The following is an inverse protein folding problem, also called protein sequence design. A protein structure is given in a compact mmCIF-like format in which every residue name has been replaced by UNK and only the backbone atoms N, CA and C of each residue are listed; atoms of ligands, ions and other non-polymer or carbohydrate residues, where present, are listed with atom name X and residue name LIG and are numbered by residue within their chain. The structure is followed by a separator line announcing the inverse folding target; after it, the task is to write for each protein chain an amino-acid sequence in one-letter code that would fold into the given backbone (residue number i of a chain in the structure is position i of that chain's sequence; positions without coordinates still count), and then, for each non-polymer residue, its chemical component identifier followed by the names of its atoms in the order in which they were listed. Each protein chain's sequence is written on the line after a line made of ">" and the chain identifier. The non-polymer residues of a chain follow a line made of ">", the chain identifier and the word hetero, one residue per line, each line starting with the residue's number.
data_IF_856531030216
#
_entry.id   IF_856531030216
#
_cell.length_a   1.000
_cell.length_b   1.000
_cell.length_c   1.000
_cell.angle_alpha   90.00
_cell.angle_beta   90.00
_cell.angle_gamma   90.00
#
_symmetry.space_group_name_H-M   'P 1'
#
loop_
_entity.id
_entity.type
_entity.pdbx_description
1 polymer ?
#
# COMPACT_ATOMS: atom_id res chain seq x y z
N UNK A 1 -15.71 53.78 27.90
CA UNK A 1 -15.05 52.73 28.11
C UNK A 1 -15.46 51.85 26.78
N UNK A 2 -14.35 51.24 26.51
CA UNK A 2 -13.84 50.17 25.91
C UNK A 2 -12.11 50.16 25.34
N UNK A 3 -11.42 49.58 26.37
CA UNK A 3 -10.02 49.41 26.46
C UNK A 3 -9.32 48.89 25.50
N UNK A 4 -8.45 49.45 24.72
CA UNK A 4 -7.45 48.91 23.94
C UNK A 4 -6.67 47.32 24.75
N UNK A 5 -6.58 46.66 23.70
CA UNK A 5 -5.92 45.36 24.16
C UNK A 5 -3.94 45.42 23.96
N UNK A 6 -4.01 45.11 25.22
CA UNK A 6 -2.34 45.41 25.42
C UNK A 6 -1.32 44.42 24.46
N UNK A 7 -0.26 44.80 24.20
CA UNK A 7 1.25 43.91 24.01
C UNK A 7 1.01 42.81 23.27
N UNK A 8 1.39 42.59 22.25
CA UNK A 8 2.01 41.04 21.60
C UNK A 8 3.37 41.51 22.08
N UNK A 9 3.87 40.63 23.00
CA UNK A 9 5.56 40.25 23.25
C UNK A 9 6.10 39.28 23.02
N UNK A 10 6.99 40.18 21.68
CA UNK A 10 7.88 38.81 21.44
C UNK A 10 9.24 38.19 22.42
N UNK A 11 8.61 36.86 22.33
CA UNK A 11 9.57 36.35 22.86
C UNK A 11 10.56 35.66 22.03
N UNK A 12 12.15 36.46 22.10
CA UNK A 12 13.19 36.19 21.35
C UNK A 12 13.46 35.23 21.59
N UNK A 13 14.11 33.61 21.21
CA UNK A 13 14.76 32.57 21.60
C UNK A 13 16.47 33.25 22.03
N UNK A 14 17.43 32.88 22.76
CA UNK A 14 18.70 33.14 22.99
C UNK A 14 19.11 32.03 21.80
N UNK A 15 20.10 32.10 21.09
CA UNK A 15 20.87 31.48 19.97
C UNK A 15 22.36 31.04 21.19
N UNK A 16 22.18 30.06 20.94
CA UNK A 16 23.72 29.64 21.66
C UNK A 16 23.79 29.13 23.17
N UNK A 17 24.01 27.56 22.86
CA UNK A 17 24.22 26.68 24.12
C UNK A 17 25.87 25.79 23.68
N UNK A 18 26.99 26.67 23.93
CA UNK A 18 28.20 25.79 23.33
C UNK A 18 28.20 24.40 24.28
N UNK A 19 28.15 23.34 23.98
CA UNK A 19 29.11 21.72 24.50
C UNK A 19 30.12 22.80 24.97
N UNK A 20 30.28 22.44 26.44
CA UNK A 20 32.06 22.71 26.98
C UNK A 20 32.85 21.53 26.62
N UNK A 21 33.86 21.57 26.11
CA UNK A 21 34.92 20.45 25.70
C UNK A 21 35.88 21.25 26.64
N UNK A 22 36.55 20.05 27.85
CA UNK A 22 37.68 20.28 28.94
C UNK A 22 38.51 21.26 28.46
N UNK A 23 39.53 21.82 29.56
CA UNK A 23 40.42 22.43 29.51
C UNK A 23 41.94 22.07 28.91
N UNK A 24 42.43 23.48 28.91
CA UNK A 24 43.72 22.75 28.17
C UNK A 24 44.74 23.47 29.06
N UNK A 25 46.10 23.04 29.21
CA UNK A 25 47.25 23.23 30.62
C UNK A 25 48.18 24.08 29.53
N UNK A 26 48.33 25.19 29.99
CA UNK A 26 49.29 26.39 29.19
C UNK A 26 50.65 25.84 29.53
N UNK A 27 51.74 25.56 28.83
CA UNK A 27 53.36 25.65 28.98
C UNK A 27 53.67 26.47 27.59
N UNK A 28 54.01 27.49 28.21
CA UNK A 28 54.99 28.70 27.51
C UNK A 28 55.91 28.28 27.15
N UNK A 29 56.85 28.50 25.86
CA UNK A 29 58.25 29.18 25.42
C UNK A 29 57.99 30.20 24.02
N UNK A 30 58.63 31.19 24.41
CA UNK A 30 59.50 31.69 23.37
C UNK A 30 59.37 32.10 22.10
N UNK A 31 58.79 33.44 22.00
CA UNK A 31 59.05 34.40 20.89
C UNK A 31 60.37 34.57 20.23
N UNK A 32 60.57 34.58 18.65
CA UNK A 32 61.38 35.17 18.12
C UNK A 32 61.02 35.65 16.73
N UNK A 33 60.74 36.71 16.40
CA UNK A 33 60.61 37.53 14.93
C UNK A 33 61.40 37.03 13.54
N UNK A 34 60.72 36.39 12.74
CA UNK A 34 60.91 36.24 11.35
C UNK A 34 60.28 36.43 10.45
N UNK A 35 60.50 37.72 9.51
CA UNK A 35 59.94 38.11 8.69
C UNK A 35 59.57 36.69 7.39
N UNK A 36 59.04 35.86 7.29
CA UNK A 36 58.65 35.23 5.64
C UNK A 36 56.98 35.11 5.91
N UNK A 37 57.20 35.93 4.13
CA UNK A 37 56.55 35.78 3.09
C UNK A 37 55.11 35.16 3.12
N UNK A 38 53.92 35.53 2.81
CA UNK A 38 52.78 35.36 2.41
C UNK A 38 52.81 34.16 1.76
N UNK A 39 52.91 32.31 2.41
CA UNK A 39 52.74 31.53 1.57
C UNK A 39 50.99 31.11 2.36
N UNK A 40 50.16 30.31 1.36
CA UNK A 40 49.37 29.42 1.47
C UNK A 40 48.77 29.01 2.19
N UNK A 41 48.05 29.69 3.15
CA UNK A 41 47.41 29.05 4.70
C UNK A 41 46.70 27.64 3.70
N UNK A 42 47.74 26.05 3.88
CA UNK A 42 47.09 25.09 3.50
C UNK A 42 45.41 25.18 4.13
N UNK A 43 44.70 25.33 3.41
CA UNK A 43 43.02 24.70 3.93
C UNK A 43 43.52 23.37 3.96
N UNK A 44 43.60 22.87 5.32
CA UNK A 44 43.10 21.28 5.79
C UNK A 44 41.95 20.91 4.96
N UNK A 45 41.89 20.32 3.73
CA UNK A 45 41.26 19.43 3.01
C UNK A 45 40.46 18.28 3.91
N UNK A 46 39.83 18.87 4.68
CA UNK A 46 39.10 17.80 5.43
C UNK A 46 37.98 16.89 4.42
N UNK A 47 37.90 15.68 4.39
CA UNK A 47 37.71 14.68 2.58
C UNK A 47 36.34 15.16 2.43
N UNK A 48 35.69 15.42 1.19
CA UNK A 48 34.96 15.99 0.81
C UNK A 48 33.40 15.03 0.99
N UNK A 49 33.69 13.60 1.52
CA UNK A 49 32.32 12.86 1.57
C UNK A 49 31.88 12.46 2.88
N UNK A 50 32.25 13.22 4.02
CA UNK A 50 31.82 12.69 5.10
C UNK A 50 30.48 13.19 5.89
N UNK A 51 29.91 14.29 5.28
CA UNK A 51 28.81 15.00 5.97
C UNK A 51 27.27 14.52 6.24
N UNK A 52 26.99 14.20 7.39
CA UNK A 52 25.36 13.61 7.90
C UNK A 52 24.53 14.64 7.05
N UNK A 53 24.70 15.55 6.20
CA UNK A 53 23.50 16.22 5.69
C UNK A 53 23.80 15.94 4.27
N UNK A 54 24.94 15.01 3.68
CA UNK A 54 24.79 14.86 2.34
C UNK A 54 23.44 13.31 1.98
N UNK A 55 24.23 12.44 3.43
CA UNK A 55 23.59 11.04 3.67
C UNK A 55 22.02 11.58 3.85
N UNK A 56 21.79 12.53 4.57
CA UNK A 56 20.04 13.07 4.80
C UNK A 56 19.38 13.40 3.96
N UNK A 57 19.84 14.33 2.76
CA UNK A 57 20.24 14.73 1.64
C UNK A 57 19.43 13.66 0.25
N UNK A 58 20.50 12.59 0.57
CA UNK A 58 20.27 11.82 -0.18
C UNK A 58 19.32 10.41 -0.02
N UNK A 59 18.80 10.37 1.19
CA UNK A 59 17.68 9.43 1.50
C UNK A 59 16.12 10.46 0.81
N UNK A 60 16.14 11.23 0.15
CA UNK A 60 15.05 11.58 -0.73
C UNK A 60 14.70 10.81 -1.59
N UNK A 61 15.60 9.98 -2.33
CA UNK A 61 15.59 9.17 -3.45
C UNK A 61 14.73 8.07 -2.68
N UNK A 62 15.04 7.51 -1.15
CA UNK A 62 14.15 6.26 -0.61
C UNK A 62 12.75 6.94 -0.51
N UNK A 63 12.34 8.10 0.22
CA UNK A 63 11.30 8.96 -0.07
C UNK A 63 10.63 9.18 -1.22
N UNK A 64 11.38 9.10 -2.46
CA UNK A 64 10.72 9.04 -3.43
C UNK A 64 10.27 8.21 -4.30
N UNK A 65 10.65 6.93 -3.80
CA UNK A 65 10.53 5.56 -4.45
C UNK A 65 11.89 4.71 -5.09
N UNK A 66 12.20 6.00 -5.31
CA UNK A 66 13.76 4.85 -6.51
C UNK A 66 14.43 4.08 -6.27
N UNK A 67 14.78 4.10 -5.07
CA UNK A 67 15.52 2.96 -3.80
C UNK A 67 14.93 2.71 -2.94
N UNK A 68 15.19 1.41 -2.26
CA UNK A 68 14.85 0.81 -1.11
C UNK A 68 16.26 1.38 -0.18
N UNK A 69 16.00 1.00 1.26
CA UNK A 69 16.38 1.59 2.01
C UNK A 69 17.58 1.01 2.66
N UNK A 70 17.98 -0.31 1.82
CA UNK A 70 19.40 -0.82 2.30
C UNK A 70 20.23 -0.91 0.97
N UNK A 71 19.58 -0.81 0.11
CA UNK A 71 20.42 -0.25 -1.20
C UNK A 71 21.12 0.95 -1.00
N UNK A 72 20.21 2.09 -0.89
CA UNK A 72 20.43 3.08 -0.19
C UNK A 72 21.77 3.43 0.65
N UNK A 73 21.78 2.96 1.90
CA UNK A 73 22.94 2.52 2.77
C UNK A 73 24.17 1.43 1.97
N UNK A 74 24.04 0.72 1.21
CA UNK A 74 25.04 0.13 0.87
C UNK A 74 25.32 1.10 -0.23
N UNK A 75 25.13 1.65 -1.21
CA UNK A 75 25.55 3.02 -2.00
C UNK A 75 26.10 3.61 -1.26
N UNK A 76 25.64 4.30 -0.28
CA UNK A 76 26.18 5.40 0.49
C UNK A 76 27.33 4.76 1.06
N UNK A 77 27.74 3.89 1.79
CA UNK A 77 29.08 2.75 2.36
C UNK A 77 30.05 3.20 0.89
N UNK A 78 29.60 2.49 0.52
CA UNK A 78 30.62 2.39 -1.07
C UNK A 78 31.02 3.82 -1.99
N UNK A 79 30.46 5.22 -1.55
CA UNK A 79 30.16 6.36 -1.84
C UNK A 79 31.36 6.97 -0.82
N UNK A 80 31.12 6.43 0.22
CA UNK A 80 31.84 7.89 1.17
C UNK A 80 32.84 6.97 1.79
N UNK A 81 33.16 5.72 1.52
CA UNK A 81 34.26 4.70 1.75
C UNK A 81 33.96 4.30 3.63
N UNK A 82 32.76 4.62 4.08
CA UNK A 82 32.66 3.98 5.40
C UNK A 82 31.80 3.21 5.71
N UNK A 83 32.12 2.17 6.11
CA UNK A 83 30.72 0.92 6.58
C UNK A 83 30.02 1.65 7.69
N UNK A 84 28.88 1.21 7.52
CA UNK A 84 27.91 1.02 8.89
C UNK A 84 27.76 0.03 9.50
N UNK A 85 28.39 -0.06 11.07
CA UNK A 85 28.47 -1.01 11.60
C UNK A 85 26.45 -1.48 11.91
N UNK A 86 25.87 -0.64 11.77
CA UNK A 86 24.44 -0.85 12.15
C UNK A 86 23.48 -0.42 11.00
N UNK A 87 23.02 -1.16 10.09
CA UNK A 87 22.28 -0.95 9.00
C UNK A 87 20.90 -0.12 9.66
N UNK A 88 20.21 -0.95 10.55
CA UNK A 88 18.79 -1.07 11.53
C UNK A 88 18.51 0.11 12.05
N UNK A 89 20.16 0.96 12.73
CA UNK A 89 20.34 1.71 13.82
C UNK A 89 20.02 3.25 12.65
N UNK A 90 21.22 3.41 11.63
CA UNK A 90 20.93 4.21 10.65
C UNK A 90 19.58 4.52 9.59
N UNK A 91 18.93 3.33 9.76
CA UNK A 91 18.05 3.12 8.87
C UNK A 91 16.38 4.00 9.88
N UNK A 92 16.68 3.50 10.74
CA UNK A 92 15.67 4.53 12.44
C UNK A 92 16.02 5.54 12.52
N UNK A 93 17.28 6.56 12.01
CA UNK A 93 17.36 7.71 12.88
C UNK A 93 17.11 8.25 11.53
N UNK A 94 17.09 8.05 10.10
CA UNK A 94 16.12 8.49 9.16
C UNK A 94 15.03 8.35 9.24
N UNK A 95 14.06 7.41 9.05
CA UNK A 95 13.25 7.38 9.13
C UNK A 95 12.40 8.13 10.57
N UNK A 96 13.01 8.27 11.61
CA UNK A 96 12.66 9.17 12.51
C UNK A 96 12.44 10.76 11.75
N UNK A 97 14.00 11.23 11.73
CA UNK A 97 14.08 12.32 10.77
C UNK A 97 12.97 12.39 9.92
N UNK A 98 12.56 11.85 9.51
CA UNK A 98 11.22 11.95 8.35
C UNK A 98 10.08 12.15 8.94
N UNK A 99 9.32 11.16 10.26
CA UNK A 99 8.54 11.44 10.66
C UNK A 99 8.70 13.18 11.60
N UNK A 100 10.06 13.37 11.86
CA UNK A 100 10.11 14.77 12.16
C UNK A 100 9.79 15.92 11.36
N UNK A 101 9.77 15.31 10.44
CA UNK A 101 9.53 16.46 8.86
C UNK A 101 8.11 16.03 9.29
N UNK A 102 7.19 15.28 9.34
CA UNK A 102 5.65 15.70 9.49
C UNK A 102 5.17 16.26 10.13
N UNK A 103 5.84 16.35 11.19
CA UNK A 103 4.99 16.99 12.99
C UNK A 103 4.79 18.71 12.26
N UNK A 104 5.60 18.96 11.16
CA UNK A 104 5.84 20.28 10.80
C UNK A 104 4.17 20.41 9.82
N UNK A 105 3.75 19.80 9.53
CA UNK A 105 2.48 19.97 8.29
C UNK A 105 1.53 21.00 8.82
N UNK A 106 1.35 22.08 8.27
CA UNK A 106 1.20 23.26 8.60
C UNK A 106 -0.86 22.64 8.84
N UNK A 107 -1.34 21.82 8.14
CA UNK A 107 -2.59 21.75 8.08
C UNK A 107 -3.16 21.48 9.22
N UNK A 108 -2.27 20.69 10.52
CA UNK A 108 -2.81 19.85 11.44
C UNK A 108 -2.99 20.46 12.76
N UNK A 109 -2.55 22.04 12.16
CA UNK A 109 -2.46 23.26 13.33
C UNK A 109 -3.81 24.27 13.15
N UNK A 110 -4.68 24.20 11.62
CA UNK A 110 -5.36 25.07 11.08
C UNK A 110 -6.55 25.10 11.78
N UNK A 111 -7.04 23.92 11.76
CA UNK A 111 -8.41 23.83 12.84
C UNK A 111 -8.29 24.26 14.51
N UNK A 112 -9.61 24.72 15.15
CA UNK A 112 -9.76 24.66 16.02
C UNK A 112 -10.02 23.57 17.39
N UNK A 113 -9.73 22.45 16.80
CA UNK A 113 -9.60 21.12 17.83
C UNK A 113 -8.72 20.28 17.67
N UNK A 114 -7.99 19.98 19.51
CA UNK A 114 -7.19 19.33 19.08
C UNK A 114 -7.03 17.71 18.85
N UNK A 115 -8.68 17.15 19.01
CA UNK A 115 -8.99 16.25 18.31
C UNK A 115 -9.49 15.44 17.26
N UNK A 116 -9.43 16.77 16.21
CA UNK A 116 -9.80 17.01 14.67
C UNK A 116 -8.38 15.65 13.61
N UNK A 117 -8.85 15.35 12.70
CA UNK A 117 -8.59 14.05 12.26
C UNK A 117 -6.87 14.71 12.05
N UNK A 118 -6.77 15.86 11.68
CA UNK A 118 -4.92 17.01 11.23
C UNK A 118 -4.27 16.66 12.52
N UNK A 119 -4.71 17.05 13.26
CA UNK A 119 -3.98 17.32 14.75
C UNK A 119 -3.59 15.77 15.15
N UNK A 120 -4.84 14.98 15.02
CA UNK A 120 -4.42 13.50 15.74
C UNK A 120 -3.43 12.95 15.00
N UNK A 121 -3.02 13.33 13.38
CA UNK A 121 -2.10 12.45 12.31
C UNK A 121 -0.83 13.30 13.05
N UNK A 122 -1.01 14.97 13.13
CA UNK A 122 0.56 15.33 13.78
C UNK A 122 0.84 14.44 15.11
N UNK A 123 -0.25 14.65 15.93
CA UNK A 123 0.43 13.99 17.06
C UNK A 123 0.82 12.50 17.23
N UNK A 124 0.71 11.72 16.14
CA UNK A 124 0.89 10.61 15.70
C UNK A 124 2.07 10.70 15.43
N UNK A 125 2.49 11.54 14.10
CA UNK A 125 3.66 11.45 13.76
C UNK A 125 4.94 12.04 15.02
N UNK A 126 4.65 12.78 15.90
CA UNK A 126 5.47 13.01 16.55
C UNK A 126 5.44 12.15 17.65
N UNK A 127 4.49 10.72 17.82
CA UNK A 127 5.05 10.06 18.70
C UNK A 127 5.59 8.86 18.13
N UNK A 128 5.40 8.76 16.60
CA UNK A 128 6.56 7.87 16.16
C UNK A 128 8.06 8.55 16.03
N UNK A 129 7.98 9.83 15.91
CA UNK A 129 9.21 10.52 15.56
C UNK A 129 9.84 9.93 17.21
N UNK A 130 9.20 10.02 17.77
CA UNK A 130 9.87 10.07 19.39
C UNK A 130 10.01 8.39 19.37
N UNK A 131 9.23 7.78 19.87
CA UNK A 131 9.74 6.26 19.33
C UNK A 131 10.84 5.63 18.64
N UNK A 132 11.35 6.06 17.56
CA UNK A 132 12.12 5.83 16.62
C UNK A 132 13.74 6.40 17.65
N UNK A 133 13.22 7.44 17.89
CA UNK A 133 14.85 8.03 18.58
C UNK A 133 14.91 8.00 19.95
N UNK A 134 14.00 7.29 20.49
CA UNK A 134 14.22 7.15 22.21
C UNK A 134 15.29 6.04 22.81
N UNK A 135 15.58 5.04 22.01
CA UNK A 135 17.09 4.40 22.03
C UNK A 135 18.09 4.94 21.63
N UNK A 136 18.23 6.37 21.27
CA UNK A 136 19.50 7.24 20.67
C UNK A 136 19.72 8.25 21.77
N UNK A 137 18.67 7.92 22.75
CA UNK A 137 18.26 9.62 23.79
C UNK A 137 18.40 8.70 25.18
N UNK A 138 19.23 9.30 26.08
CA UNK A 138 19.10 8.73 27.47
C UNK A 138 17.94 9.73 28.06
N UNK A 139 17.41 10.55 27.29
CA UNK A 139 16.36 11.27 27.93
C UNK A 139 15.17 10.43 27.87
N UNK A 140 13.63 10.32 28.63
CA UNK A 140 13.00 10.17 28.24
C UNK A 140 11.69 11.53 27.23
N UNK A 141 12.34 11.39 25.87
CA UNK A 141 11.42 12.12 25.24
C UNK A 141 10.32 12.06 24.73
N UNK A 142 9.55 11.24 25.51
CA UNK A 142 7.97 11.46 25.36
C UNK A 142 7.49 11.66 26.66
N UNK A 143 8.34 11.56 27.80
CA UNK A 143 7.70 12.37 29.03
C UNK A 143 7.90 13.81 28.94
N UNK A 144 8.83 14.53 27.91
CA UNK A 144 9.16 15.88 28.29
C UNK A 144 7.98 16.73 26.53
N UNK A 145 7.44 15.82 25.96
CA UNK A 145 6.57 16.39 24.95
C UNK A 145 4.93 16.07 25.59
N UNK A 146 4.16 15.03 26.38
CA UNK A 146 3.62 14.54 26.97
C UNK A 146 2.64 16.03 27.62
N UNK A 147 3.19 16.56 28.95
CA UNK A 147 2.85 17.58 29.64
C UNK A 147 2.80 19.34 28.83
N UNK A 148 3.36 19.19 27.53
CA UNK A 148 3.35 20.21 26.54
C UNK A 148 2.18 19.57 25.77
N UNK A 149 1.72 18.85 25.60
CA UNK A 149 0.85 18.43 24.79
C UNK A 149 -0.80 18.17 25.68
N UNK A 150 -0.88 18.31 26.80
CA UNK A 150 -2.17 17.99 27.72
C UNK A 150 -1.99 19.44 28.28
N UNK A 151 -1.77 20.51 27.86
CA UNK A 151 -2.37 21.99 28.05
C UNK A 151 -3.08 22.00 26.58
N UNK A 152 -2.92 21.39 25.19
CA UNK A 152 -4.14 21.43 24.50
C UNK A 152 -5.37 20.66 24.61
N UNK A 153 -6.33 20.86 25.09
CA UNK A 153 -8.02 20.08 25.01
C UNK A 153 -8.62 20.14 24.02
N UNK A 154 -9.34 19.14 23.64
CA UNK A 154 -10.49 18.94 22.87
C UNK A 154 -11.57 19.70 23.47
N UNK A 155 -12.37 20.37 22.45
CA UNK A 155 -13.73 20.32 22.00
C UNK A 155 -14.71 19.44 23.04
N UNK A 156 -14.12 18.28 22.55
CA UNK A 156 -15.02 17.76 23.31
C UNK A 156 -14.70 16.45 24.37
N UNK A 157 -15.22 17.13 25.74
CA UNK A 157 -14.60 16.22 26.66
C UNK A 157 -14.04 15.28 27.20
N UNK A 158 -14.89 14.05 25.74
CA UNK A 158 -14.29 12.18 26.09
C UNK A 158 -13.25 12.36 24.85
N UNK A 159 -12.80 13.36 24.31
CA UNK A 159 -11.71 13.28 23.08
C UNK A 159 -10.15 13.64 24.19
N UNK A 160 -10.83 14.40 25.30
CA UNK A 160 -9.82 14.42 26.32
C UNK A 160 -8.44 15.54 26.41
N UNK A 161 -7.35 15.24 25.98
CA UNK A 161 -6.22 16.63 25.35
C UNK A 161 -5.17 15.82 24.99
N UNK A 162 -4.42 16.63 24.04
CA UNK A 162 -3.58 15.82 23.24
C UNK A 162 -2.62 14.76 24.07
N UNK A 163 -2.37 15.29 24.93
CA UNK A 163 -1.59 14.00 25.76
C UNK A 163 -2.40 12.43 26.19
N UNK A 164 -3.73 13.00 25.97
CA UNK A 164 -4.75 11.56 26.10
C UNK A 164 -4.95 11.05 24.59
N UNK A 165 -4.76 11.47 23.85
CA UNK A 165 -4.66 11.60 22.12
C UNK A 165 -3.27 10.71 21.47
N UNK A 166 -2.10 11.22 22.35
CA UNK A 166 -0.61 10.75 22.02
C UNK A 166 -0.61 9.43 22.75
N UNK A 167 -1.08 9.16 24.17
CA UNK A 167 -0.93 7.94 24.41
C UNK A 167 -1.76 6.68 23.63
N UNK A 168 -2.63 6.86 23.26
CA UNK A 168 -4.09 6.06 22.50
C UNK A 168 -2.57 5.57 21.83
N UNK A 169 -1.37 6.52 20.53
CA UNK A 169 -1.06 5.72 19.83
C UNK A 169 0.33 4.85 20.34
N UNK A 170 0.54 4.96 21.70
CA UNK A 170 1.84 4.35 22.37
C UNK A 170 1.21 3.00 22.91
N UNK A 171 -0.04 2.87 23.16
CA UNK A 171 -0.73 1.88 23.21
C UNK A 171 -1.05 0.43 21.48
N UNK A 172 -1.26 1.42 20.55
CA UNK A 172 -1.31 0.60 19.59
C UNK A 172 0.19 -0.03 18.63
N UNK A 173 0.88 -0.09 19.25
CA UNK A 173 2.22 -0.77 18.61
C UNK A 173 1.59 -2.19 18.71
N UNK A 174 1.24 -2.43 17.56
CA UNK A 174 1.22 -4.00 16.90
C UNK A 174 1.19 -3.96 15.71
N UNK A 175 1.79 -2.90 14.52
CA UNK A 175 1.52 -3.05 13.23
C UNK A 175 2.25 -4.47 12.61
N UNK A 176 3.13 -4.98 13.19
CA UNK A 176 3.75 -6.33 13.00
C UNK A 176 3.10 -7.55 13.63
N UNK A 177 1.82 -6.73 14.83
CA UNK A 177 0.95 -8.01 15.01
C UNK A 177 -0.19 -7.90 14.00
N UNK A 178 -0.90 -6.65 12.98
CA UNK A 178 -1.51 -6.69 12.20
C UNK A 178 -0.74 -7.72 10.96
N UNK A 179 -0.02 -6.79 10.20
CA UNK A 179 0.75 -7.37 9.66
C UNK A 179 0.99 -8.88 9.66
N UNK A 180 1.21 -9.72 10.69
CA UNK A 180 1.22 -11.18 11.26
C UNK A 180 0.00 -11.79 10.49
N UNK A 181 -1.25 -11.19 11.60
CA UNK A 181 -2.11 -12.04 10.93
C UNK A 181 -3.03 -11.55 9.80
N UNK A 182 -2.42 -10.61 8.72
CA UNK A 182 -2.67 -10.10 7.52
C UNK A 182 -2.48 -11.56 7.10
N UNK A 183 -0.81 -12.10 6.64
CA UNK A 183 0.21 -12.85 6.00
C UNK A 183 -0.39 -14.34 6.53
N UNK A 184 -0.93 -14.54 8.01
CA UNK A 184 -1.56 -15.75 8.20
C UNK A 184 -3.05 -16.02 7.07
N UNK A 185 -3.52 -14.89 6.91
CA UNK A 185 -5.06 -15.44 6.31
C UNK A 185 -4.39 -15.32 4.67
N UNK A 186 -3.34 -14.10 4.21
CA UNK A 186 -3.22 -14.49 2.86
C UNK A 186 -2.53 -15.79 2.84
N UNK A 187 -1.68 -16.54 3.42
CA UNK A 187 -1.40 -17.92 3.17
C UNK A 187 -2.48 -18.78 3.44
N UNK A 188 -3.02 -18.84 4.16
CA UNK A 188 -4.68 -19.94 4.46
C UNK A 188 -5.71 -19.14 3.31
N UNK A 189 -6.01 -18.53 3.09
CA UNK A 189 -7.10 -18.36 2.19
C UNK A 189 -6.95 -17.94 0.90
N UNK A 190 -5.38 -17.39 0.11
CA UNK A 190 -5.29 -17.23 -1.18
C UNK A 190 -4.68 -18.53 -1.75
N UNK A 191 -5.00 -18.47 -2.75
CA UNK A 191 -4.38 -19.56 -3.69
C UNK A 191 -3.14 -18.78 -4.14
N UNK A 192 -2.10 -19.65 -4.59
CA UNK A 192 -1.00 -20.14 -5.07
C UNK A 192 -0.58 -18.39 -5.75
N UNK A 193 -1.79 -17.88 -6.98
CA UNK A 193 -1.40 -16.59 -7.73
C UNK A 193 -2.11 -15.81 -6.77
N UNK A 194 -2.39 -15.58 -5.95
CA UNK A 194 -2.71 -14.38 -4.88
C UNK A 194 -2.22 -14.27 -3.92
N UNK A 195 -1.04 -15.03 -3.56
CA UNK A 195 -0.33 -14.87 -2.14
C UNK A 195 0.46 -13.41 -2.41
N UNK A 196 0.51 -12.46 -1.33
CA UNK A 196 1.36 -11.39 -1.31
C UNK A 196 2.41 -11.48 -0.14
N UNK A 197 3.54 -10.82 -0.51
CA UNK A 197 4.28 -10.64 0.15
C UNK A 197 4.62 -9.67 0.38
N UNK A 198 3.90 -8.46 0.47
CA UNK A 198 4.02 -7.45 0.89
C UNK A 198 3.05 -6.65 1.27
N UNK A 199 2.70 -6.28 2.99
CA UNK A 199 1.48 -5.32 3.58
C UNK A 199 2.06 -4.39 3.99
N UNK A 200 1.76 -3.05 3.41
CA UNK A 200 2.18 -1.49 4.26
C UNK A 200 3.82 -1.43 4.00
N UNK A 201 4.23 -1.51 4.92
CA UNK A 201 5.77 -1.29 5.46
C UNK A 201 6.41 -2.24 5.50
N UNK A 202 5.89 -3.64 5.64
CA UNK A 202 5.73 -5.11 6.34
C UNK A 202 6.62 -6.08 5.23
N UNK A 203 7.69 -6.35 4.80
CA UNK A 203 7.53 -8.03 3.55
C UNK A 203 7.84 -8.81 4.47
N UNK A 204 6.93 -9.92 3.87
CA UNK A 204 7.47 -11.14 4.26
C UNK A 204 8.23 -11.83 3.93
N UNK A 205 9.12 -12.61 4.42
CA UNK A 205 10.84 -13.13 3.56
C UNK A 205 10.78 -14.51 3.72
N UNK A 206 10.37 -15.13 4.83
CA UNK A 206 9.93 -16.78 5.32
C UNK A 206 8.52 -17.14 5.84
N UNK A 207 8.34 -18.18 5.08
CA UNK A 207 6.66 -18.67 5.77
C UNK A 207 6.86 -20.22 6.25
N UNK A 208 6.52 -20.37 7.01
CA UNK A 208 6.56 -22.12 7.32
C UNK A 208 5.31 -22.94 8.78
N UNK A 209 5.04 -23.92 7.91
CA UNK A 209 3.49 -23.80 8.61
C UNK A 209 4.25 -25.42 9.65
N UNK A 210 4.00 -25.30 10.75
CA UNK A 210 4.00 -26.44 11.49
C UNK A 210 3.39 -27.48 11.86
N UNK A 211 2.14 -28.16 10.94
CA UNK A 211 1.37 -28.70 11.07
C UNK A 211 -0.18 -27.51 10.85
N UNK A 212 -1.35 -28.04 11.60
CA UNK A 212 -1.73 -27.42 11.26
C UNK A 212 -2.73 -25.98 11.64
N UNK A 213 -1.78 -25.85 12.88
CA UNK A 213 -3.07 -24.61 13.77
C UNK A 213 -1.27 -23.39 14.45
N UNK A 214 0.00 -24.40 13.31
CA UNK A 214 1.08 -23.19 14.23
C UNK A 214 2.19 -23.42 12.83
N UNK A 215 1.85 -21.87 12.99
CA UNK A 215 2.89 -20.98 12.13
C UNK A 215 4.10 -20.35 12.42
N UNK A 216 5.18 -20.42 11.44
CA UNK A 216 6.04 -19.16 11.99
C UNK A 216 6.01 -18.53 10.74
N UNK A 217 6.41 -17.39 10.77
CA UNK A 217 6.79 -16.16 9.73
C UNK A 217 8.30 -15.17 10.09
N UNK A 218 8.73 -14.46 8.96
CA UNK A 218 10.11 -13.96 9.42
C UNK A 218 9.63 -12.61 8.36
N UNK A 219 8.85 -11.31 9.35
CA UNK A 219 8.58 -10.17 8.74
C UNK A 219 10.21 -9.22 8.74
N UNK A 220 9.88 -8.22 7.69
CA UNK A 220 11.09 -7.25 7.27
C UNK A 220 9.95 -5.53 7.23
N UNK A 221 10.41 -4.74 8.52
CA UNK A 221 10.08 -3.56 8.16
C UNK A 221 11.16 -2.62 7.15
N UNK A 222 10.60 -2.65 6.09
CA UNK A 222 11.27 -2.23 4.80
C UNK A 222 11.83 -0.36 5.24
N UNK A 223 11.14 0.05 5.84
CA UNK A 223 11.54 1.46 6.34
C UNK A 223 12.85 1.42 7.51
N UNK A 224 13.02 0.91 8.33
CA UNK A 224 13.94 0.32 9.51
C UNK A 224 14.73 -0.60 9.45
N UNK A 225 14.67 -1.56 8.42
CA UNK A 225 15.36 -2.74 8.77
C UNK A 225 15.09 -3.69 9.83
N UNK A 226 14.15 -3.88 10.51
CA UNK A 226 13.77 -4.34 11.64
C UNK A 226 13.38 -5.60 11.26
N UNK A 227 13.37 -6.60 11.86
CA UNK A 227 13.65 -7.87 11.39
C UNK A 227 12.69 -8.40 12.74
N UNK A 228 11.92 -9.14 12.43
CA UNK A 228 10.69 -9.76 13.71
C UNK A 228 10.43 -11.27 13.31
N UNK A 229 10.64 -12.30 13.91
CA UNK A 229 10.31 -13.93 13.85
C UNK A 229 9.21 -14.02 14.47
N UNK A 230 7.84 -14.42 13.99
CA UNK A 230 6.47 -14.39 14.65
C UNK A 230 6.15 -15.72 14.76
N UNK A 231 6.08 -16.29 16.10
CA UNK A 231 5.14 -17.32 15.96
C UNK A 231 3.53 -17.60 16.57
N UNK A 232 3.16 -18.41 15.53
CA UNK A 232 1.52 -18.22 16.06
C UNK A 232 1.07 -19.39 15.91
N UNK A 233 -0.01 -19.71 16.92
CA UNK A 233 -0.57 -20.63 17.47
C UNK A 233 -2.47 -20.35 17.20
N UNK A 234 -2.92 -20.83 16.15
CA UNK A 234 -4.15 -20.54 15.79
C UNK A 234 -5.32 -21.57 16.58
N UNK A 235 -6.31 -21.33 17.00
CA UNK A 235 -7.42 -22.04 17.10
C UNK A 235 -8.83 -21.32 16.76
N UNK A 236 -9.33 -22.24 16.25
CA UNK A 236 -10.60 -22.14 15.70
C UNK A 236 -11.72 -22.33 16.19
N UNK A 237 -13.08 -21.61 16.62
CA UNK A 237 -13.35 -21.99 17.58
C UNK A 237 -15.24 -21.39 17.16
N UNK A 238 -16.18 -22.49 17.01
CA UNK A 238 -17.50 -22.29 16.18
C UNK A 238 -18.12 -21.05 16.81
N UNK A 239 -17.76 -20.44 17.51
CA UNK A 239 -18.77 -19.53 18.14
C UNK A 239 -18.29 -17.89 17.87
N UNK A 240 -17.04 -18.39 18.28
CA UNK A 240 -15.68 -16.72 18.36
C UNK A 240 -15.33 -16.78 17.24
N UNK A 241 -15.04 -17.26 15.76
CA UNK A 241 -14.33 -17.59 15.26
C UNK A 241 -12.65 -18.38 15.24
N UNK A 242 -11.82 -17.57 14.37
CA UNK A 242 -10.33 -17.28 14.88
C UNK A 242 -9.69 -16.87 16.09
N UNK A 243 -8.73 -17.23 16.94
CA UNK A 243 -8.21 -17.03 18.50
C UNK A 243 -7.09 -17.09 17.54
N UNK A 244 -5.92 -16.55 17.47
CA UNK A 244 -4.37 -16.41 17.03
C UNK A 244 -3.81 -15.86 18.30
N UNK A 245 -2.82 -16.60 19.13
CA UNK A 245 -1.61 -16.16 19.92
C UNK A 245 -0.48 -16.07 18.95
N UNK A 246 -0.42 -14.72 19.03
CA UNK A 246 1.13 -14.63 18.27
C UNK A 246 2.26 -13.81 19.53
N UNK A 247 3.47 -14.72 19.31
CA UNK A 247 4.58 -14.31 19.99
C UNK A 247 5.49 -13.79 18.90
N UNK A 248 6.33 -12.37 18.79
CA UNK A 248 6.96 -11.34 18.23
C UNK A 248 8.21 -11.51 18.66
N UNK A 249 9.13 -11.57 17.89
CA UNK A 249 10.51 -11.40 18.59
C UNK A 249 11.29 -10.79 17.48
N UNK A 250 11.88 -9.70 18.20
CA UNK A 250 12.74 -8.75 17.79
C UNK A 250 13.95 -9.32 17.38
N UNK A 251 14.37 -10.06 16.19
CA UNK A 251 15.72 -10.71 15.99
C UNK A 251 17.27 -10.48 16.25
N UNK A 252 16.87 -9.01 15.95
CA UNK A 252 18.37 -8.05 16.82
C UNK A 252 18.54 -7.71 18.42
N UNK A 253 17.57 -7.93 18.83
CA UNK A 253 17.31 -7.74 20.87
C UNK A 253 17.11 -8.96 21.19
N UNK A 254 16.28 -9.86 20.74
CA UNK A 254 15.81 -11.15 21.48
C UNK A 254 14.86 -10.95 22.35
N UNK A 255 14.13 -9.52 22.33
CA UNK A 255 13.05 -8.84 22.82
C UNK A 255 11.25 -9.98 22.37
N UNK A 256 10.69 -10.81 22.81
CA UNK A 256 9.38 -11.14 22.73
C UNK A 256 8.04 -10.24 23.42
N UNK A 257 7.35 -10.23 22.53
CA UNK A 257 6.05 -9.57 22.77
C UNK A 257 4.75 -10.52 22.69
N UNK A 258 3.95 -10.67 23.51
CA UNK A 258 2.91 -11.47 23.01
C UNK A 258 1.72 -10.65 22.83
N UNK A 259 1.21 -10.98 21.85
CA UNK A 259 -0.23 -10.73 21.29
C UNK A 259 -1.33 -11.73 20.99
N UNK A 260 -3.17 -11.29 21.50
CA UNK A 260 -3.78 -12.50 21.28
C UNK A 260 -4.66 -11.35 20.10
N UNK A 261 -4.84 -11.68 19.11
CA UNK A 261 -5.93 -11.05 18.24
C UNK A 261 -6.73 -12.43 17.75
N UNK A 262 -8.24 -11.71 17.79
CA UNK A 262 -9.49 -12.69 17.40
C UNK A 262 -10.30 -11.88 16.45
N UNK A 263 -10.85 -12.88 15.86
CA UNK A 263 -12.07 -12.17 14.36
C UNK A 263 -12.46 -10.71 14.61
N UNK A 264 -12.84 -10.57 15.80
CA UNK A 264 -13.18 -8.94 16.53
C UNK A 264 -12.08 -7.70 16.15
N UNK A 265 -10.86 -8.31 16.34
CA UNK A 265 -9.45 -6.98 16.19
C UNK A 265 -9.45 -6.87 14.54
N UNK A 266 -10.04 -7.87 13.87
CA UNK A 266 -9.79 -7.97 11.94
C UNK A 266 -10.17 -6.49 11.50
N UNK A 267 -9.30 -5.78 11.29
CA UNK A 267 -9.54 -4.94 10.14
C UNK A 267 -10.30 -4.91 8.89
N UNK A 268 -11.50 -3.86 8.88
CA UNK A 268 -12.21 -3.97 7.31
C UNK A 268 -11.65 -4.32 6.35
N UNK A 269 -10.88 -3.90 6.14
CA UNK A 269 -9.94 -3.50 4.79
C UNK A 269 -9.16 -5.04 5.01
N UNK A 270 -8.64 -5.71 5.80
CA UNK A 270 -8.18 -7.10 5.90
C UNK A 270 -9.16 -7.76 5.63
N UNK A 271 -10.16 -8.15 6.13
CA UNK A 271 -11.76 -8.79 5.80
C UNK A 271 -12.21 -8.59 4.40
N UNK A 272 -12.12 -7.35 3.83
CA UNK A 272 -12.56 -7.40 2.45
C UNK A 272 -11.39 -8.03 1.10
N UNK A 273 -10.22 -8.15 1.34
CA UNK A 273 -9.22 -8.74 0.74
C UNK A 273 -9.37 -10.45 1.30
N UNK A 274 -9.80 -10.95 3.06
CA UNK A 274 -10.17 -12.07 2.72
C UNK A 274 -11.32 -12.96 2.00
N UNK A 275 -12.51 -12.07 2.07
CA UNK A 275 -13.48 -12.70 1.55
C UNK A 275 -13.33 -12.69 0.08
N UNK A 276 -12.55 -11.83 -0.39
CA UNK A 276 -12.09 -11.30 -2.16
C UNK A 276 -11.22 -13.06 -2.43
N UNK A 277 -10.35 -13.27 -1.59
CA UNK A 277 -9.78 -14.68 -1.61
C UNK A 277 -10.83 -15.47 -1.59
N UNK A 278 -11.17 -15.86 -0.49
CA UNK A 278 -12.00 -16.98 -0.73
C UNK A 278 -13.42 -16.77 -1.59
N UNK A 279 -14.23 -15.73 -2.34
CA UNK A 279 -14.98 -15.98 -3.25
C UNK A 279 -13.97 -16.11 -4.38
N UNK A 280 -12.71 -15.82 -4.57
CA UNK A 280 -12.22 -16.54 -5.87
C UNK A 280 -11.91 -17.76 -5.88
N UNK A 281 -11.72 -18.38 -4.62
CA UNK A 281 -11.42 -19.79 -4.13
C UNK A 281 -12.83 -20.50 -4.68
N UNK A 282 -13.91 -20.24 -4.36
CA UNK A 282 -15.70 -20.67 -4.51
C UNK A 282 -16.35 -20.39 -5.87
N UNK A 283 -15.57 -19.38 -6.69
CA UNK A 283 -15.92 -19.60 -7.82
C UNK A 283 -15.26 -20.39 -8.98
N UNK A 284 -13.82 -20.74 -8.24
CA UNK A 284 -13.27 -21.21 -9.91
C UNK A 284 -14.09 -22.83 -10.03
N UNK A 285 -14.34 -22.45 -11.77
CA UNK A 285 -15.05 -23.67 -12.71
C UNK A 285 -14.37 -24.11 -13.39
N UNK A 286 -13.87 -25.50 -13.43
CA UNK A 286 -13.14 -25.89 -14.38
C UNK A 286 -13.46 -25.34 -16.00
N UNK A 287 -12.65 -25.60 -17.23
CA UNK A 287 -13.04 -25.44 -18.44
C UNK A 287 -13.93 -26.09 -19.08
N UNK A 288 -14.05 -27.19 -18.85
CA UNK A 288 -15.24 -28.30 -19.58
C UNK A 288 -16.48 -28.37 -18.57
N UNK A 289 -16.46 -27.91 -17.33
CA UNK A 289 -17.80 -27.36 -16.47
C UNK A 289 -17.94 -26.44 -16.94
N UNK A 290 -17.81 -25.45 -17.42
CA UNK A 290 -17.95 -24.10 -17.65
C UNK A 290 -18.33 -24.11 -19.26
N UNK A 291 -17.85 -24.44 -20.23
CA UNK A 291 -18.88 -25.01 -21.28
C UNK A 291 -19.66 -25.46 -21.12
N UNK A 292 -20.27 -26.77 -20.44
CA UNK A 292 -21.28 -27.21 -20.24
C UNK A 292 -22.73 -26.49 -19.56
N UNK A 293 -21.79 -25.35 -18.56
CA UNK A 293 -23.17 -24.99 -17.98
C UNK A 293 -23.58 -23.45 -19.10
N UNK A 294 -22.85 -22.78 -19.79
CA UNK A 294 -22.88 -21.77 -20.91
C UNK A 294 -23.92 -22.49 -21.64
N UNK A 295 -23.43 -23.45 -22.04
CA UNK A 295 -24.52 -24.82 -23.22
C UNK A 295 -25.88 -24.67 -22.68
N UNK A 296 -25.85 -25.40 -21.49
CA UNK A 296 -27.47 -25.55 -20.48
C UNK A 296 -28.05 -24.17 -20.25
N UNK A 297 -27.29 -23.06 -19.64
CA UNK A 297 -27.85 -21.85 -19.33
C UNK A 297 -28.41 -20.88 -20.98
N UNK A 298 -27.67 -21.48 -22.19
CA UNK A 298 -28.38 -21.31 -23.68
C UNK A 298 -29.56 -21.60 -23.82
N UNK A 299 -29.61 -23.29 -23.51
CA UNK A 299 -30.67 -24.23 -23.62
C UNK A 299 -31.96 -23.87 -22.94
N UNK A 300 -32.11 -23.70 -21.60
CA UNK A 300 -32.45 -22.84 -21.01
C UNK A 300 -33.28 -21.71 -21.49
N UNK A 301 -31.97 -20.27 -21.69
CA UNK A 301 -32.47 -19.71 -22.43
C UNK A 301 -33.42 -19.42 -23.85
N UNK A 302 -33.43 -20.44 -24.25
CA UNK A 302 -33.99 -20.78 -25.75
C UNK A 302 -36.08 -21.58 -25.25
N UNK A 303 -35.68 -22.50 -24.08
CA UNK A 303 -36.83 -23.57 -23.75
C UNK A 303 -37.67 -22.14 -23.08
N UNK A 304 -37.17 -21.32 -22.12
CA UNK A 304 -38.06 -20.17 -21.26
C UNK A 304 -38.73 -19.02 -22.56
N UNK A 305 -38.04 -19.11 -23.99
CA UNK A 305 -38.43 -18.40 -24.89
C UNK A 305 -39.53 -18.79 -25.34
N UNK A 306 -39.47 -19.76 -25.83
CA UNK A 306 -40.35 -20.63 -26.97
C UNK A 306 -41.69 -21.53 -26.08
N UNK A 307 -41.10 -21.84 -24.69
CA UNK A 307 -42.44 -22.82 -23.99
C UNK A 307 -43.14 -22.44 -23.12
N UNK A 308 -44.30 -23.14 -23.40
CA UNK A 308 -45.72 -23.02 -22.99
C UNK A 308 -45.59 -22.73 -21.51
N UNK A 309 -44.62 -23.39 -20.48
CA UNK A 309 -44.60 -23.29 -18.92
C UNK A 309 -43.38 -22.42 -18.84
N UNK A 310 -43.51 -21.12 -17.81
CA UNK A 310 -41.98 -20.46 -17.17
C UNK A 310 -41.76 -21.99 -15.74
N UNK A 311 -40.13 -21.55 -15.76
CA UNK A 311 -39.84 -22.25 -14.49
C UNK A 311 -40.12 -21.51 -13.46
N UNK A 312 -40.14 -22.13 -12.10
CA UNK A 312 -40.09 -21.73 -10.73
C UNK A 312 -38.94 -20.28 -10.49
N UNK A 313 -39.46 -19.37 -9.51
CA UNK A 313 -38.78 -18.33 -9.32
C UNK A 313 -37.16 -18.49 -8.53
N UNK A 314 -37.36 -19.94 -7.53
CA UNK A 314 -36.03 -20.34 -7.24
C UNK A 314 -35.01 -21.09 -8.36
N UNK A 315 -35.41 -21.38 -9.12
CA UNK A 315 -34.26 -22.36 -9.99
C UNK A 315 -34.15 -21.26 -11.32
N UNK A 316 -34.65 -20.10 -11.27
CA UNK A 316 -34.34 -19.23 -11.62
C UNK A 316 -33.01 -17.72 -10.80
N UNK A 317 -32.79 -18.28 -9.85
CA UNK A 317 -32.14 -17.73 -9.05
C UNK A 317 -31.06 -18.40 -8.63
N UNK A 318 -31.15 -19.58 -8.43
CA UNK A 318 -30.03 -20.50 -8.37
C UNK A 318 -29.20 -20.31 -9.98
N UNK A 319 -30.03 -20.49 -10.96
CA UNK A 319 -29.25 -20.50 -12.49
C UNK A 319 -28.44 -19.42 -12.67
N UNK A 320 -29.24 -17.79 -12.09
CA UNK A 320 -28.56 -16.59 -11.96
C UNK A 320 -27.13 -16.57 -11.63
N UNK A 321 -26.78 -17.39 -9.89
CA UNK A 321 -26.07 -17.35 -8.89
C UNK A 321 -24.62 -18.47 -10.19
N UNK A 322 -25.04 -19.89 -10.74
CA UNK A 322 -24.42 -20.31 -11.24
C UNK A 322 -23.89 -19.48 -12.91
N UNK A 323 -24.36 -18.63 -12.89
CA UNK A 323 -24.24 -18.03 -13.89
C UNK A 323 -23.24 -16.71 -13.54
N UNK A 324 -23.39 -15.78 -12.87
CA UNK A 324 -22.37 -15.16 -12.37
C UNK A 324 -21.12 -15.81 -11.73
N UNK A 325 -21.15 -16.95 -11.27
CA UNK A 325 -19.93 -17.68 -10.83
C UNK A 325 -19.27 -18.05 -12.06
N UNK A 326 -19.64 -18.70 -12.85
CA UNK A 326 -19.28 -18.95 -14.28
C UNK A 326 -18.66 -17.34 -15.09
N UNK A 327 -18.80 -16.65 -14.82
CA UNK A 327 -18.62 -15.42 -15.16
C UNK A 327 -17.38 -14.99 -15.08
N UNK A 328 -17.22 -14.91 -13.55
CA UNK A 328 -15.96 -14.73 -12.15
C UNK A 328 -15.01 -15.11 -12.55
N UNK A 329 -14.95 -17.13 -12.61
CA UNK A 329 -14.07 -18.28 -13.36
C UNK A 329 -13.57 -17.23 -14.41
N UNK A 330 -13.92 -17.54 -15.17
CA UNK A 330 -13.88 -16.70 -17.17
C UNK A 330 -12.28 -16.11 -16.97
N UNK A 331 -12.74 -15.16 -16.36
CA UNK A 331 -11.71 -14.27 -15.94
C UNK A 331 -10.38 -14.33 -14.84
N UNK A 332 -10.87 -15.11 -13.97
CA UNK A 332 -9.90 -15.76 -12.79
C UNK A 332 -9.05 -16.81 -12.68
N UNK A 333 -9.63 -17.41 -13.58
CA UNK A 333 -8.90 -18.80 -13.78
C UNK A 333 -7.62 -18.27 -14.74
N UNK A 334 -6.38 -18.97 -14.51
CA UNK A 334 -5.09 -19.25 -15.74
C UNK A 334 -6.18 -19.39 -17.30
N UNK A 335 -4.97 -18.79 -18.55
CA UNK A 335 -5.59 -18.88 -19.91
C UNK A 335 -5.67 -19.81 -20.65
N UNK A 336 -6.25 -21.11 -19.80
CA UNK A 336 -6.70 -22.08 -20.49
C UNK A 336 -7.33 -22.32 -21.68
N UNK A 337 -8.75 -22.04 -21.74
CA UNK A 337 -9.62 -21.68 -22.97
C UNK A 337 -9.28 -21.19 -23.93
N UNK A 338 -8.76 -21.16 -25.16
CA UNK A 338 -9.40 -20.09 -26.45
C UNK A 338 -10.26 -19.09 -26.41
N UNK A 339 -9.98 -17.76 -27.05
CA UNK A 339 -10.68 -16.83 -26.45
C UNK A 339 -11.71 -17.02 -27.48
N UNK A 340 -12.20 -17.62 -27.91
CA UNK A 340 -13.12 -17.53 -29.22
C UNK A 340 -14.59 -18.88 -28.66
N UNK A 341 -13.94 -19.95 -27.42
CA UNK A 341 -14.70 -20.77 -26.48
C UNK A 341 -15.41 -19.47 -25.66
N UNK A 342 -14.15 -18.90 -24.74
CA UNK A 342 -14.80 -17.97 -23.70
C UNK A 342 -15.67 -16.78 -24.42
N UNK A 343 -15.60 -15.97 -25.29
CA UNK A 343 -16.58 -15.21 -25.65
C UNK A 343 -17.96 -15.86 -25.55
N UNK A 344 -17.88 -17.17 -26.65
CA UNK A 344 -19.38 -18.04 -26.75
C UNK A 344 -20.11 -17.88 -25.37
N UNK A 345 -19.41 -18.56 -24.23
CA UNK A 345 -19.60 -18.47 -22.94
C UNK A 345 -19.95 -17.35 -22.51
N UNK A 346 -19.28 -16.43 -22.60
CA UNK A 346 -19.56 -15.29 -21.88
C UNK A 346 -20.96 -14.74 -22.76
N UNK A 347 -21.12 -14.69 -23.84
CA UNK A 347 -22.33 -14.49 -24.83
C UNK A 347 -23.95 -14.91 -24.16
N UNK A 348 -23.45 -16.31 -24.13
CA UNK A 348 -24.73 -17.25 -23.37
C UNK A 348 -25.30 -16.47 -22.01
N UNK A 349 -24.14 -16.32 -21.12
CA UNK A 349 -24.21 -15.77 -19.82
C UNK A 349 -24.55 -15.13 -19.43
N UNK A 350 -24.00 -14.07 -20.33
CA UNK A 350 -24.39 -12.40 -20.49
C UNK A 350 -25.79 -12.18 -21.20
N UNK A 351 -26.31 -12.97 -21.95
CA UNK A 351 -27.78 -12.57 -22.66
C UNK A 351 -28.53 -13.15 -21.60
N UNK A 352 -28.59 -13.91 -20.71
CA UNK A 352 -29.35 -14.60 -19.36
C UNK A 352 -29.43 -13.82 -18.29
N UNK A 353 -28.18 -12.98 -17.84
CA UNK A 353 -28.23 -12.14 -17.02
C UNK A 353 -28.55 -11.17 -17.65
N UNK A 354 -28.57 -10.13 -18.48
CA UNK A 354 -29.64 -8.90 -19.30
C UNK A 354 -30.78 -9.27 -19.38
N UNK A 355 -31.46 -10.90 -19.50
CA UNK A 355 -33.21 -10.73 -19.66
C UNK A 355 -33.55 -10.70 -18.26
N UNK A 356 -33.21 -11.39 -17.13
CA UNK A 356 -33.38 -12.18 -15.86
C UNK A 356 -33.09 -11.26 -14.86
N UNK A 357 -31.65 -10.74 -14.73
CA UNK A 357 -31.01 -10.33 -14.05
C UNK A 357 -31.42 -8.46 -13.33
N UNK A 358 -31.71 -8.84 -12.08
CA UNK A 358 -31.87 -7.33 -11.62
C UNK A 358 -30.61 -6.25 -11.21
N UNK A 359 -30.93 -5.15 -11.03
CA UNK A 359 -29.76 -3.85 -10.72
C UNK A 359 -28.64 -4.89 -10.37
N UNK A 360 -29.02 -5.31 -8.99
CA UNK A 360 -27.80 -5.64 -8.61
C UNK A 360 -27.04 -7.03 -9.16
N UNK A 361 -27.91 -7.39 -9.99
CA UNK A 361 -27.12 -8.61 -10.96
C UNK A 361 -26.13 -7.39 -11.96
N UNK A 362 -26.64 -7.04 -12.76
CA UNK A 362 -26.06 -5.98 -13.89
C UNK A 362 -24.78 -5.12 -13.23
N UNK A 363 -25.05 -4.17 -11.89
CA UNK A 363 -23.86 -4.11 -11.03
C UNK A 363 -23.05 -4.76 -11.20
N UNK A 364 -22.94 -6.71 -10.56
CA UNK A 364 -22.36 -7.39 -10.11
C UNK A 364 -21.56 -7.31 -11.62
N UNK A 365 -22.34 -7.51 -13.26
CA UNK A 365 -21.71 -7.96 -14.23
C UNK A 365 -20.39 -6.66 -14.46
N UNK A 366 -21.25 -5.13 -14.38
CA UNK A 366 -20.40 -4.07 -14.57
C UNK A 366 -19.10 -4.06 -13.90
N UNK A 367 -19.34 -4.88 -12.47
CA UNK A 367 -17.83 -4.74 -11.61
C UNK A 367 -16.79 -5.60 -12.21
N UNK A 368 -17.34 -7.25 -12.61
CA UNK A 368 -16.74 -7.92 -13.08
C UNK A 368 -15.61 -7.28 -14.07
N UNK A 369 -15.90 -7.06 -15.25
CA UNK A 369 -15.85 -6.46 -16.32
C UNK A 369 -14.74 -5.29 -15.79
N UNK A 370 -15.03 -4.16 -14.89
CA UNK A 370 -13.90 -3.36 -14.36
C UNK A 370 -13.03 -3.94 -14.08
N UNK A 371 -12.80 -4.94 -13.21
CA UNK A 371 -11.92 -5.39 -12.73
C UNK A 371 -10.88 -5.77 -13.73
N UNK A 372 -11.42 -6.72 -14.10
CA UNK A 372 -10.78 -7.32 -15.56
C UNK A 372 -9.85 -6.34 -16.10
N UNK A 373 -10.36 -5.40 -17.14
CA UNK A 373 -9.92 -4.29 -17.57
C UNK A 373 -9.10 -3.99 -16.90
N UNK A 374 -9.23 -3.14 -15.70
CA UNK A 374 -8.15 -2.65 -14.79
C UNK A 374 -6.56 -3.88 -14.66
N UNK A 375 -7.65 -5.05 -14.42
CA UNK A 375 -6.26 -6.41 -14.39
C UNK A 375 -5.21 -6.07 -15.62
N UNK A 376 -5.55 -6.06 -16.74
CA UNK A 376 -5.07 -6.02 -18.37
C UNK A 376 -4.34 -4.62 -18.12
N UNK A 377 -4.86 -3.65 -17.71
CA UNK A 377 -4.18 -2.60 -17.49
C UNK A 377 -3.25 -2.39 -16.81
N UNK A 378 -3.22 -2.90 -16.16
CA UNK A 378 -1.96 -3.16 -14.63
C UNK A 378 -0.92 -3.96 -15.62
N UNK A 379 -1.01 -4.88 -15.99
CA UNK A 379 -0.13 -5.76 -16.52
C UNK A 379 0.36 -4.91 -18.09
N UNK A 380 -0.55 -4.17 -18.42
CA UNK A 380 0.28 -3.54 -19.65
C UNK A 380 1.28 -2.02 -18.54
N UNK A 381 0.87 -1.51 -17.73
CA UNK A 381 1.60 -0.67 -17.35
C UNK A 381 2.95 -1.59 -17.07
N UNK A 382 2.73 -2.32 -16.03
CA UNK A 382 3.91 -3.24 -15.27
C UNK A 382 5.23 -3.72 -16.56
N UNK A 383 4.28 -4.51 -17.80
CA UNK A 383 5.62 -5.43 -18.62
C UNK A 383 4.67 -4.91 -19.94
N UNK A 384 4.84 -3.56 -19.87
CA UNK A 384 4.49 -2.83 -21.55
C UNK A 384 3.48 -3.35 -22.12
N UNK A 385 3.06 -2.80 -23.28
CA UNK A 385 1.92 -3.04 -23.97
C UNK A 385 2.59 -3.90 -25.22
N UNK A 386 1.48 -5.15 -25.83
CA UNK A 386 1.71 -6.20 -26.53
C UNK A 386 0.84 -6.17 -27.35
N UNK A 387 0.84 -6.75 -28.55
CA UNK A 387 -0.32 -6.82 -29.22
C UNK A 387 -1.44 -7.76 -28.62
N UNK A 388 -1.22 -9.17 -28.14
CA UNK A 388 -2.01 -9.93 -27.28
C UNK A 388 -2.35 -9.53 -26.21
N UNK A 389 -2.15 -8.20 -25.58
CA UNK A 389 -2.55 -7.52 -24.45
C UNK A 389 -3.84 -6.63 -24.73
N UNK A 390 -3.16 -5.87 -25.67
CA UNK A 390 -3.83 -4.76 -26.60
C UNK A 390 -5.33 -5.39 -27.17
N UNK A 391 -5.13 -6.19 -27.93
CA UNK A 391 -5.96 -7.14 -28.52
C UNK A 391 -7.11 -7.73 -28.09
N UNK A 392 -7.18 -8.70 -26.64
CA UNK A 392 -7.73 -9.23 -25.58
C UNK A 392 -8.37 -7.92 -24.58
N UNK A 393 -8.04 -6.61 -24.61
CA UNK A 393 -8.67 -5.67 -23.77
C UNK A 393 -9.49 -5.30 -25.14
N UNK A 394 -9.75 -5.04 -26.05
CA UNK A 394 -10.04 -4.61 -27.06
C UNK A 394 -11.12 -5.56 -27.41
N UNK A 395 -11.15 -6.77 -27.51
CA UNK A 395 -12.42 -7.58 -27.29
C UNK A 395 -13.36 -7.75 -26.03
N UNK A 396 -12.40 -7.53 -24.75
CA UNK A 396 -13.61 -7.29 -23.44
C UNK A 396 -14.42 -6.08 -23.76
N UNK A 397 -13.35 -5.09 -24.27
CA UNK A 397 -14.79 -3.30 -24.34
C UNK A 397 -15.76 -3.84 -25.18
N UNK A 398 -15.28 -4.56 -25.96
CA UNK A 398 -16.13 -5.24 -27.67
C UNK A 398 -17.48 -5.79 -26.68
N UNK A 399 -16.92 -6.78 -26.01
CA UNK A 399 -18.34 -7.69 -25.38
C UNK A 399 -18.95 -7.05 -24.42
N UNK A 400 -18.65 -6.43 -23.58
CA UNK A 400 -18.78 -5.16 -22.71
C UNK A 400 -20.20 -4.16 -23.05
N UNK A 401 -19.79 -3.40 -24.32
CA UNK A 401 -20.17 -2.83 -25.72
C UNK A 401 -21.62 -3.17 -26.11
N UNK A 402 -21.35 -4.48 -26.83
CA UNK A 402 -22.58 -5.17 -27.45
C UNK A 402 -23.41 -5.71 -26.86
N UNK A 403 -23.09 -6.41 -25.40
CA UNK A 403 -24.14 -6.38 -24.36
C UNK A 403 -24.64 -4.89 -23.27
N UNK A 404 -24.06 -3.89 -23.36
CA UNK A 404 -24.79 -2.75 -23.22
C UNK A 404 -24.46 -2.39 -21.56
N UNK A 405 -23.03 -3.46 -21.48
CA UNK A 405 -22.59 -2.98 -19.80
C UNK A 405 -21.78 -1.86 -20.40
N UNK A 406 -21.55 -1.00 -18.93
CA UNK A 406 -20.51 -0.13 -19.23
C UNK A 406 -19.71 0.38 -17.71
N UNK A 407 -18.66 -0.62 -18.38
CA UNK A 407 -17.56 -1.03 -17.04
C UNK A 407 -16.72 0.36 -17.10
N UNK A 408 -16.08 0.49 -16.06
CA UNK A 408 -14.84 1.90 -15.32
C UNK A 408 -13.97 1.41 -16.22
N UNK A 409 -13.50 2.45 -17.25
CA UNK A 409 -12.04 2.31 -18.04
C UNK A 409 -11.29 3.35 -17.55
N UNK A 410 -11.19 4.27 -16.93
CA UNK A 410 -10.60 5.55 -16.14
C UNK A 410 -8.94 5.17 -16.15
N UNK A 411 -8.52 3.76 -15.18
CA UNK A 411 -7.60 3.62 -14.98
C UNK A 411 -6.86 2.73 -16.39
N UNK A 412 -8.01 2.46 -17.39
CA UNK A 412 -7.15 1.53 -18.72
C UNK A 412 -6.92 3.01 -19.67
N UNK A 413 -8.02 3.90 -19.38
CA UNK A 413 -6.97 4.89 -20.31
C UNK A 413 -5.78 5.79 -19.16
N UNK A 414 -5.50 5.77 -18.40
CA UNK A 414 -4.57 6.15 -17.58
C UNK A 414 -3.10 5.30 -18.46
N UNK A 415 -3.64 3.68 -18.17
CA UNK A 415 -1.90 2.89 -18.18
C UNK A 415 -2.06 3.16 -20.52
N UNK A 416 -2.88 2.93 -21.01
CA UNK A 416 -3.13 3.23 -22.13
C UNK A 416 -2.23 4.89 -22.79
N UNK A 417 -2.89 6.01 -22.37
CA UNK A 417 -2.51 6.93 -22.48
C UNK A 417 -1.02 7.83 -23.49
N UNK A 418 0.12 6.83 -22.79
CA UNK A 418 1.48 7.11 -22.94
C UNK A 418 1.63 6.11 -24.36
N UNK A 419 0.85 4.74 -25.01
CA UNK A 419 0.95 4.00 -25.83
C UNK A 419 -0.25 4.31 -27.06
N UNK A 420 -1.08 5.20 -26.65
CA UNK A 420 -1.98 5.42 -27.72
C UNK A 420 -1.99 7.01 -28.36
N UNK A 421 -1.52 7.65 -27.56
CA UNK A 421 -1.48 9.26 -27.73
C UNK A 421 -0.23 9.97 -26.88
N UNK A 422 0.68 9.34 -25.91
CA UNK A 422 1.68 9.49 -25.92
C UNK A 422 3.27 9.27 -26.62
N UNK A 423 4.21 9.29 -25.64
CA UNK A 423 5.44 9.67 -26.53
C UNK A 423 5.63 7.92 -27.16
N UNK A 424 5.27 6.86 -26.61
CA UNK A 424 5.31 5.70 -26.70
C UNK A 424 5.20 5.03 -27.99
N UNK A 425 4.01 5.69 -28.44
CA UNK A 425 3.02 5.86 -29.89
C UNK A 425 4.26 5.05 -31.16
N UNK A 426 5.01 5.64 -31.32
CA UNK A 426 5.93 5.75 -32.35
C UNK A 426 6.51 4.12 -32.54
N UNK A 427 7.17 3.91 -31.40
CA UNK A 427 7.44 2.38 -31.10
C UNK A 427 7.41 1.27 -31.49
N UNK A 428 5.34 1.09 -31.83
CA UNK A 428 5.00 0.67 -32.78
C UNK A 428 4.61 0.00 -33.99
N UNK A 429 5.46 -0.20 -34.91
CA UNK A 429 5.63 -0.36 -36.03
C UNK A 429 4.90 -1.38 -36.85
N UNK A 430 4.35 -2.25 -36.24
CA UNK A 430 3.76 -3.18 -36.69
C UNK A 430 2.43 -3.32 -37.23
N UNK A 431 1.79 -3.89 -38.41
CA UNK A 431 0.28 -3.16 -39.40
C UNK A 431 -0.53 -3.59 -37.66
N UNK A 432 -0.25 -4.87 -37.60
CA UNK A 432 -1.39 -5.96 -36.32
C UNK A 432 -1.55 -4.62 -35.39
N UNK A 433 -0.38 -3.83 -34.75
CA UNK A 433 -0.30 -3.67 -33.57
C UNK A 433 -0.89 -2.11 -33.44
N UNK A 434 -0.63 -1.27 -34.44
CA UNK A 434 -1.37 -0.35 -35.23
C UNK A 434 -3.06 0.03 -35.14
N UNK A 435 -3.27 -1.43 -35.99
CA UNK A 435 -4.70 -1.49 -35.95
C UNK A 435 -5.51 -2.16 -34.41
N UNK A 436 -4.97 -2.50 -33.54
CA UNK A 436 -5.21 -2.56 -32.18
C UNK A 436 -5.18 -1.10 -31.43
N UNK A 437 -4.26 -0.38 -31.67
CA UNK A 437 -4.34 0.86 -31.01
C UNK A 437 -5.14 1.81 -31.71
N UNK A 438 -5.23 2.00 -33.15
CA UNK A 438 -6.53 2.92 -32.97
C UNK A 438 -8.03 2.28 -32.73
N UNK A 439 -8.73 1.09 -32.70
CA UNK A 439 -9.52 0.25 -32.51
C UNK A 439 -9.09 0.71 -30.70
N UNK A 440 -8.23 0.67 -29.75
CA UNK A 440 -8.61 0.96 -28.74
C UNK A 440 -8.29 2.40 -28.26
N UNK A 441 -7.92 2.96 -29.03
CA UNK A 441 -8.29 5.08 -29.32
C UNK A 441 -9.91 4.75 -29.24
N UNK A 442 -10.51 4.02 -29.55
CA UNK A 442 -11.85 4.58 -30.33
C UNK A 442 -12.52 3.79 -28.47
N UNK A 443 -12.01 2.52 -28.95
CA UNK A 443 -13.18 2.26 -27.68
C UNK A 443 -12.72 2.67 -26.22
N UNK A 444 -11.67 3.08 -25.89
CA UNK A 444 -11.80 3.84 -24.59
C UNK A 444 -11.83 5.89 -24.93
N UNK A 445 -12.37 5.74 -25.46
CA UNK A 445 -13.25 7.23 -25.56
C UNK A 445 -11.81 8.03 -25.47
N UNK A 446 -10.80 8.40 -26.40
CA UNK A 446 -9.80 9.10 -25.89
C UNK A 446 -10.44 10.39 -27.27
N UNK A 447 -10.45 11.45 -26.44
CA UNK A 447 -10.64 12.41 -27.50
C UNK A 447 -9.43 12.93 -28.80
N UNK A 448 -9.81 13.15 -29.83
CA UNK A 448 -8.85 13.39 -30.88
C UNK A 448 -7.57 14.69 -30.52
N UNK A 449 -7.80 15.48 -29.74
CA UNK A 449 -7.27 16.43 -28.43
C UNK A 449 -6.44 15.95 -27.72
N UNK A 450 -6.27 14.82 -26.99
CA UNK A 450 -5.20 14.17 -26.25
C UNK A 450 -6.18 13.99 -24.74
N UNK A 451 -6.82 14.13 -24.45
CA UNK A 451 -7.52 14.24 -23.24
C UNK A 451 -8.38 13.07 -22.81
N UNK A 452 -8.69 12.54 -22.00
CA UNK A 452 -9.64 12.20 -21.37
C UNK A 452 -10.70 12.34 -21.42
N UNK A 453 -11.76 11.86 -22.31
CA UNK A 453 -13.77 12.02 -21.89
C UNK A 453 -13.92 12.01 -20.73
N UNK A 454 -13.85 12.72 -19.83
CA UNK A 454 -14.76 12.46 -18.53
C UNK A 454 -15.94 11.98 -18.72
N UNK A 455 -16.50 11.29 -18.24
CA UNK A 455 -18.00 10.59 -19.17
C UNK A 455 -18.63 10.58 -17.49
#
# INVERSE_FOLDING_TARGET
>A
MEGEPAGVARMEFPVGTRIAAATPEARKVGTKHGEVRCGKRSICSEPKSTRPQRLLHGYSEVLGGFTDVGSFIQQWEKESGIPVEDHRKLAELLEGQRFKQYVFTSCGWFFSDISGIEPRQNIHYAVRAIDLYQRFSETDLLGLVLPILGKAKSNRKHDGSGQTIAKSFVSNVGGEAEAGAYFLMNQNFARPEDIVTVYGKYQLTAYKSIGKNEFTFELLDTRTLRQDSLHMLVDVLPENGYEVIMHITDTATGQTTKHEFSTAHIPPRILDDAYSWIDRSLSRIGDEELEHIATDIRHYSLLVRNGRSAPSEKLYVENMGTCLRALRSLFTTPNTLPWQQKRDSISHLLEFIKRKGRQNEHDIVRHIFSTEINRVATNIRRQGFSYERGSYLLELLNVARTQGIQPSITYAQEALYAHILGPLRPTYQTPLTKDVIEHLHVALNFSPDGRPVIA
#
